data_IF_272096474288
#
_entry.id   IF_272096474288
#
_cell.length_a   1.000
_cell.length_b   1.000
_cell.length_c   1.000
_cell.angle_alpha   90.00
_cell.angle_beta   90.00
_cell.angle_gamma   90.00
#
_symmetry.space_group_name_H-M   'P 1'
#
loop_
_entity.id
_entity.type
_entity.pdbx_description
1 polymer ?
#
# COMPACT_ATOMS: atom_id res chain seq x y z
N UNK A 1 24.52 -20.88 -9.81
CA UNK A 1 22.80 -21.04 -10.68
C UNK A 1 23.34 -20.02 -11.75
N UNK A 2 22.26 -20.24 -13.05
CA UNK A 2 22.39 -19.76 -14.24
C UNK A 2 21.42 -18.13 -14.14
N UNK A 3 21.89 -17.20 -14.20
CA UNK A 3 20.99 -16.21 -14.45
C UNK A 3 19.85 -16.29 -14.78
N UNK A 4 18.19 -16.08 -14.39
CA UNK A 4 17.29 -15.50 -15.86
C UNK A 4 16.57 -14.22 -15.28
N UNK A 5 17.11 -13.82 -16.85
CA UNK A 5 16.65 -12.31 -16.73
C UNK A 5 15.19 -12.63 -18.41
N UNK A 6 13.74 -11.99 -17.60
CA UNK A 6 13.10 -11.68 -18.39
C UNK A 6 12.75 -10.09 -18.61
N UNK A 7 12.39 -9.15 -19.85
CA UNK A 7 12.28 -8.18 -20.18
C UNK A 7 13.33 -7.14 -19.51
N UNK A 8 14.15 -7.25 -19.31
CA UNK A 8 15.64 -6.70 -18.96
C UNK A 8 15.56 -6.64 -17.26
N UNK A 9 15.07 -7.51 -16.72
CA UNK A 9 15.20 -7.77 -15.17
C UNK A 9 15.18 -9.47 -14.49
N UNK A 10 16.27 -9.37 -13.58
CA UNK A 10 16.46 -10.73 -12.78
C UNK A 10 15.59 -10.76 -12.45
N UNK A 11 15.11 -12.49 -13.02
CA UNK A 11 13.81 -13.60 -11.92
C UNK A 11 14.36 -13.76 -10.96
N UNK A 12 14.09 -13.63 -9.87
CA UNK A 12 14.43 -13.89 -8.49
C UNK A 12 13.84 -14.55 -8.12
N UNK A 13 11.80 -15.34 -8.56
CA UNK A 13 11.14 -15.51 -7.53
C UNK A 13 10.18 -16.18 -9.15
N UNK A 14 9.90 -17.44 -8.51
CA UNK A 14 8.78 -18.18 -9.65
C UNK A 14 7.78 -17.37 -9.60
N UNK A 15 7.57 -16.30 -9.08
CA UNK A 15 5.91 -15.62 -9.06
C UNK A 15 5.92 -14.72 -10.01
N UNK A 16 7.37 -14.03 -10.52
CA UNK A 16 7.72 -12.89 -11.38
C UNK A 16 7.97 -13.84 -12.51
N UNK A 17 7.38 -15.10 -12.88
CA UNK A 17 7.13 -15.49 -14.58
C UNK A 17 5.89 -15.37 -14.13
N UNK A 18 4.86 -15.21 -13.94
CA UNK A 18 3.51 -14.90 -14.13
C UNK A 18 3.20 -13.61 -14.04
N UNK A 19 3.91 -12.50 -13.80
CA UNK A 19 4.05 -10.80 -13.99
C UNK A 19 3.89 -10.35 -12.86
N UNK A 20 3.26 -8.97 -13.18
CA UNK A 20 3.13 -8.00 -11.70
C UNK A 20 2.37 -6.65 -11.92
N UNK A 21 0.82 -7.83 -12.88
CA UNK A 21 -0.37 -6.84 -13.36
C UNK A 21 -1.26 -7.43 -11.90
N UNK A 22 -2.30 -6.13 -11.89
CA UNK A 22 -3.10 -7.24 -10.92
C UNK A 22 -3.81 -8.68 -11.03
N UNK A 23 -4.21 -8.71 -12.04
CA UNK A 23 -4.71 -10.27 -12.54
C UNK A 23 -3.32 -11.23 -11.79
N UNK A 24 -2.00 -10.94 -11.89
CA UNK A 24 -0.86 -11.88 -11.53
C UNK A 24 -0.57 -11.95 -10.51
N UNK A 25 -1.16 -11.02 -9.42
CA UNK A 25 -0.79 -11.08 -8.49
C UNK A 25 -2.18 -11.58 -7.62
N UNK A 26 -2.98 -11.57 -8.37
CA UNK A 26 -4.12 -12.16 -7.82
C UNK A 26 -4.21 -13.63 -7.97
N UNK A 27 -3.68 -14.29 -9.25
CA UNK A 27 -3.31 -15.45 -9.07
C UNK A 27 -2.60 -16.09 -8.73
N UNK A 28 -1.55 -15.29 -8.17
CA UNK A 28 0.07 -16.22 -7.38
C UNK A 28 -0.75 -16.37 -5.40
N UNK A 29 -1.67 -15.08 -5.69
CA UNK A 29 -2.41 -15.35 -3.92
C UNK A 29 -2.92 -16.52 -4.07
N UNK A 30 -4.03 -16.63 -4.90
CA UNK A 30 -4.99 -17.96 -5.17
C UNK A 30 -4.21 -18.85 -5.18
N UNK A 31 -3.20 -19.35 -5.84
CA UNK A 31 -2.30 -20.56 -5.59
C UNK A 31 -1.73 -20.88 -4.69
N UNK A 32 -1.29 -20.14 -3.82
CA UNK A 32 -0.02 -19.81 -2.87
C UNK A 32 -1.72 -20.43 -1.63
N UNK A 33 -2.86 -19.67 -1.60
CA UNK A 33 -4.03 -20.02 -0.70
C UNK A 33 -4.13 -22.12 -1.16
N UNK A 34 -4.52 -22.00 -2.68
CA UNK A 34 -4.73 -23.53 -2.44
C UNK A 34 -3.69 -24.71 -2.05
N UNK A 35 -2.44 -24.08 -2.05
CA UNK A 35 -1.43 -25.19 -1.94
C UNK A 35 -1.08 -25.10 -0.53
N UNK A 36 -1.28 -24.27 0.71
CA UNK A 36 -0.87 -24.12 1.77
C UNK A 36 -2.23 -24.24 2.19
N UNK A 37 -2.62 -24.83 3.29
CA UNK A 37 -4.02 -24.97 3.95
C UNK A 37 -3.86 -24.18 5.45
N UNK A 38 -2.96 -23.50 5.87
CA UNK A 38 -2.26 -23.33 7.33
C UNK A 38 -2.67 -21.55 6.98
N UNK A 39 -2.31 -21.60 5.26
CA UNK A 39 -1.77 -20.07 5.67
C UNK A 39 -3.86 -19.60 4.92
N UNK A 40 -4.52 -20.87 3.84
CA UNK A 40 -5.35 -20.53 3.65
C UNK A 40 -6.82 -20.35 4.57
N UNK A 41 -6.59 -21.19 5.67
CA UNK A 41 -7.34 -21.27 7.58
C UNK A 41 -7.70 -19.63 7.64
N UNK A 42 -5.80 -19.34 7.71
CA UNK A 42 -5.62 -17.97 8.48
C UNK A 42 -5.88 -16.51 7.94
N UNK A 43 -6.44 -16.77 6.44
CA UNK A 43 -6.86 -16.07 5.33
C UNK A 43 -8.49 -15.90 5.87
N UNK A 44 -9.60 -17.24 5.77
CA UNK A 44 -10.24 -17.07 5.98
C UNK A 44 -10.61 -16.85 7.53
N UNK A 45 -10.34 -17.54 8.50
CA UNK A 45 -10.23 -16.79 10.00
C UNK A 45 -9.88 -15.36 10.02
N UNK A 46 -9.19 -14.30 9.45
CA UNK A 46 -9.26 -13.26 9.44
C UNK A 46 -10.59 -12.35 8.57
N UNK A 47 -10.75 -12.42 7.84
CA UNK A 47 -11.73 -11.96 6.72
C UNK A 47 -13.29 -12.69 7.85
N UNK A 48 -13.66 -13.81 7.97
CA UNK A 48 -14.62 -13.97 8.68
C UNK A 48 -14.51 -14.74 9.74
N UNK A 49 -13.50 -14.49 10.46
CA UNK A 49 -13.46 -15.27 12.05
C UNK A 49 -13.97 -16.60 12.04
N UNK A 50 -13.96 -17.56 11.02
CA UNK A 50 -14.02 -18.95 10.94
C UNK A 50 -13.09 -19.88 10.42
N UNK A 51 -12.90 -21.05 11.96
CA UNK A 51 -11.84 -22.18 11.59
C UNK A 51 -13.13 -23.06 10.03
N UNK A 52 -11.98 -23.46 9.59
CA UNK A 52 -11.83 -24.29 8.04
C UNK A 52 -11.41 -25.70 7.98
N UNK A 53 -12.00 -26.75 7.50
CA UNK A 53 -11.26 -27.59 7.15
C UNK A 53 -10.66 -27.02 5.46
N UNK A 54 -9.62 -26.74 5.10
CA UNK A 54 -9.11 -26.70 4.12
C UNK A 54 -9.27 -27.29 3.01
N UNK A 55 -9.21 -28.96 3.17
CA UNK A 55 -9.53 -30.02 1.77
C UNK A 55 -10.83 -29.39 1.19
N UNK A 56 -11.93 -29.42 1.53
CA UNK A 56 -13.15 -29.00 1.33
C UNK A 56 -13.18 -27.52 0.39
N UNK A 57 -12.30 -26.59 1.19
CA UNK A 57 -12.17 -25.60 0.09
C UNK A 57 -12.18 -25.30 -1.22
N UNK A 58 -13.00 -24.93 -2.44
CA UNK A 58 -12.75 -24.64 -3.45
C UNK A 58 -12.75 -23.14 -3.65
N UNK A 59 -11.86 -22.82 -4.72
CA UNK A 59 -11.03 -21.66 -4.84
C UNK A 59 -11.33 -21.27 -6.78
N UNK A 60 -12.02 -20.29 -6.57
CA UNK A 60 -12.29 -20.51 -8.35
C UNK A 60 -11.96 -19.15 -8.41
N UNK A 61 -10.75 -18.75 -9.63
CA UNK A 61 -10.48 -17.62 -10.53
C UNK A 61 -10.61 -17.26 -11.84
N UNK A 62 -11.18 -16.22 -11.46
CA UNK A 62 -12.37 -15.68 -13.25
C UNK A 62 -12.93 -16.05 -13.21
N UNK A 63 -14.34 -16.45 -12.59
CA UNK A 63 -15.05 -16.78 -12.76
C UNK A 63 -16.41 -15.28 -13.09
N UNK A 64 -17.16 -16.31 -14.69
CA UNK A 64 -17.65 -15.41 -15.36
C UNK A 64 -19.01 -15.45 -15.20
N UNK A 65 -19.87 -14.50 -14.59
CA UNK A 65 -21.44 -13.96 -14.81
C UNK A 65 -21.99 -13.48 -15.97
N UNK A 66 -22.72 -13.65 -16.62
CA UNK A 66 -23.30 -13.10 -17.66
C UNK A 66 -24.33 -11.39 -17.20
N UNK A 67 -23.92 -10.40 -17.71
CA UNK A 67 -24.29 -9.08 -17.26
C UNK A 67 -23.65 -9.33 -15.57
N UNK A 68 -23.19 -9.62 -14.77
CA UNK A 68 -22.38 -9.53 -13.92
C UNK A 68 -20.71 -8.99 -14.01
N UNK A 69 -20.05 -9.57 -14.70
CA UNK A 69 -18.69 -9.20 -15.38
C UNK A 69 -17.58 -11.04 -14.91
N UNK A 70 -16.27 -10.24 -14.41
CA UNK A 70 -15.69 -11.36 -14.33
C UNK A 70 -15.34 -11.44 -12.44
N UNK A 71 -15.40 -11.94 -11.89
CA UNK A 71 -14.85 -11.94 -10.34
C UNK A 71 -13.42 -12.41 -10.08
N UNK A 72 -12.55 -11.46 -9.46
CA UNK A 72 -11.31 -11.68 -9.35
C UNK A 72 -10.66 -13.20 -8.65
N UNK A 73 -11.35 -13.15 -7.40
CA UNK A 73 -11.92 -14.67 -6.46
C UNK A 73 -13.10 -15.29 -6.05
N UNK A 74 -13.74 -16.51 -5.91
CA UNK A 74 -14.38 -16.49 -5.40
C UNK A 74 -13.94 -17.93 -4.54
N UNK A 75 -14.66 -18.04 -3.10
CA UNK A 75 -13.67 -18.78 -2.18
C UNK A 75 -14.91 -19.62 -1.43
N UNK A 76 -15.39 -20.89 -1.21
CA UNK A 76 -16.17 -21.24 -0.71
C UNK A 76 -15.91 -22.88 -0.68
N UNK A 77 -16.52 -23.63 0.86
CA UNK A 77 -16.39 -24.78 1.14
C UNK A 77 -18.14 -25.44 0.76
N UNK A 78 -18.45 -24.58 0.15
CA UNK A 78 -19.98 -25.03 -0.09
C UNK A 78 -21.28 -25.24 1.13
N UNK A 79 -20.50 -25.45 2.56
CA UNK A 79 -21.24 -25.45 3.28
C UNK A 79 -21.35 -24.72 4.45
N UNK A 80 -20.60 -23.85 4.92
CA UNK A 80 -20.36 -23.09 5.93
C UNK A 80 -19.69 -21.81 5.78
N UNK A 81 -19.13 -21.03 4.28
CA UNK A 81 -18.87 -19.99 3.88
C UNK A 81 -19.47 -19.73 2.20
N UNK A 82 -19.41 -18.79 2.09
CA UNK A 82 -19.35 -18.06 0.36
C UNK A 82 -18.55 -16.85 0.32
N UNK A 83 -17.26 -16.74 -0.11
CA UNK A 83 -16.59 -15.38 -0.18
C UNK A 83 -16.28 -14.84 -1.55
N UNK A 84 -16.65 -13.73 -2.15
CA UNK A 84 -16.18 -13.24 -3.83
C UNK A 84 -15.02 -12.11 -2.99
N UNK A 85 -13.82 -12.37 -3.59
CA UNK A 85 -12.63 -10.82 -3.67
C UNK A 85 -12.71 -10.61 -4.60
N UNK A 86 -12.74 -8.75 -4.94
CA UNK A 86 -12.10 -8.06 -5.63
C UNK A 86 -11.12 -7.38 -5.68
N UNK A 87 -9.98 -7.59 -6.16
CA UNK A 87 -8.54 -7.05 -6.20
C UNK A 87 -8.44 -5.97 -6.99
N UNK A 88 -7.30 -5.19 -6.42
CA UNK A 88 -7.11 -3.81 -7.01
C UNK A 88 -5.73 -3.64 -7.11
N UNK A 89 -4.72 -3.07 -7.77
CA UNK A 89 -3.47 -2.97 -7.79
C UNK A 89 -3.53 -1.86 -7.22
N UNK A 90 -2.22 -1.42 -6.39
CA UNK A 90 -1.74 0.03 -5.65
C UNK A 90 -3.20 0.46 -4.58
N UNK A 91 -3.26 1.72 -4.60
CA UNK A 91 -3.87 2.20 -3.24
C UNK A 91 -5.48 2.88 -3.97
N UNK A 92 -6.08 1.73 -4.71
CA UNK A 92 -7.52 1.50 -5.45
C UNK A 92 -8.53 0.42 -4.74
N UNK A 93 -9.94 1.05 -4.61
CA UNK A 93 -10.68 0.35 -3.93
C UNK A 93 -11.75 0.12 -5.14
N UNK A 94 -12.52 -0.74 -4.59
CA UNK A 94 -13.53 -1.46 -6.21
C UNK A 94 -14.25 -0.48 -5.72
N UNK A 95 -14.94 0.31 -7.10
CA UNK A 95 -16.19 1.04 -7.31
C UNK A 95 -18.04 0.58 -6.78
N UNK A 96 -18.78 1.40 -6.49
CA UNK A 96 -20.06 1.36 -5.69
C UNK A 96 -20.78 -0.13 -7.12
N UNK A 97 -20.65 0.31 -8.68
CA UNK A 97 -21.00 -0.17 -9.03
C UNK A 97 -20.71 -2.11 -9.95
N UNK A 98 -19.42 -2.09 -9.09
CA UNK A 98 -18.56 -3.19 -9.15
C UNK A 98 -19.45 -4.38 -7.79
N UNK A 99 -19.42 -3.65 -6.71
CA UNK A 99 -19.82 -4.45 -5.37
C UNK A 99 -21.21 -4.58 -5.78
N UNK A 100 -22.08 -4.17 -6.07
CA UNK A 100 -22.99 -4.15 -6.54
C UNK A 100 -23.17 -5.32 -6.88
N UNK A 101 -22.79 -4.66 -8.56
CA UNK A 101 -22.93 -6.52 -9.32
C UNK A 101 -22.47 -7.78 -8.60
N UNK A 102 -21.61 -7.67 -7.41
CA UNK A 102 -21.36 -9.22 -6.96
C UNK A 102 -22.20 -9.48 -6.11
N UNK A 103 -22.96 -8.44 -5.01
CA UNK A 103 -23.79 -9.20 -4.27
C UNK A 103 -25.16 -9.58 -4.61
N UNK A 104 -25.22 -9.19 -6.34
CA UNK A 104 -26.31 -9.88 -6.72
C UNK A 104 -26.21 -11.17 -7.69
N UNK A 105 -24.87 -11.55 -7.23
CA UNK A 105 -24.61 -13.08 -8.52
C UNK A 105 -25.37 -14.43 -8.06
N UNK A 106 -25.32 -15.26 -8.89
CA UNK A 106 -26.27 -16.24 -8.92
C UNK A 106 -25.56 -16.97 -7.35
N UNK A 107 -24.97 -17.80 -7.43
CA UNK A 107 -23.25 -18.36 -6.65
C UNK A 107 -23.44 -17.42 -5.23
N UNK A 108 -23.71 -16.82 -5.07
CA UNK A 108 -23.58 -16.29 -3.56
C UNK A 108 -25.40 -16.02 -3.26
N UNK A 109 -26.01 -15.16 -3.88
CA UNK A 109 -27.59 -15.52 -3.36
C UNK A 109 -28.03 -16.64 -2.98
N UNK A 110 -27.90 -17.13 -4.07
CA UNK A 110 -28.49 -19.01 -3.76
C UNK A 110 -27.88 -19.81 -2.74
N UNK A 111 -26.38 -19.60 -2.74
CA UNK A 111 -25.88 -20.48 -1.80
C UNK A 111 -26.29 -20.71 -0.07
N UNK A 112 -26.68 -21.70 0.16
CA UNK A 112 -27.65 -21.63 1.94
C UNK A 112 -26.53 -21.65 2.67
N UNK A 113 -25.28 -21.25 2.50
CA UNK A 113 -24.53 -21.03 3.67
C UNK A 113 -24.61 -19.69 4.88
N UNK A 114 -24.18 -19.88 5.73
CA UNK A 114 -24.85 -18.85 6.62
C UNK A 114 -23.84 -17.54 6.61
N UNK A 115 -22.41 -17.92 6.21
CA UNK A 115 -21.22 -16.58 5.96
C UNK A 115 -21.24 -16.48 4.52
N UNK A 116 -21.39 -15.01 4.46
CA UNK A 116 -21.48 -14.29 3.06
C UNK A 116 -20.36 -13.10 3.22
N UNK A 117 -19.64 -13.31 2.23
CA UNK A 117 -18.95 -11.48 2.29
C UNK A 117 -18.39 -11.02 1.18
N UNK A 118 -18.45 -10.22 0.48
CA UNK A 118 -17.31 -9.31 -0.12
C UNK A 118 -16.11 -8.86 -0.31
N UNK A 119 -14.96 -8.95 -0.42
CA UNK A 119 -13.63 -8.57 0.11
C UNK A 119 -13.10 -7.88 -0.86
N UNK A 120 -12.83 -6.27 -0.80
CA UNK A 120 -11.96 -6.00 -1.71
C UNK A 120 -10.26 -5.95 -1.03
N UNK A 121 -9.12 -6.23 -1.93
CA UNK A 121 -7.80 -6.76 -1.62
C UNK A 121 -7.14 -5.95 -2.30
N UNK A 122 -6.38 -4.98 -2.05
CA UNK A 122 -5.06 -4.29 -2.54
C UNK A 122 -4.21 -3.60 -1.60
N UNK A 123 -3.55 -2.83 -2.03
CA UNK A 123 -2.70 -1.88 -0.86
C UNK A 123 -2.77 -1.07 -0.22
N UNK A 124 -4.23 -0.51 -0.35
CA UNK A 124 -5.09 0.32 1.09
C UNK A 124 -4.30 -0.64 2.69
N UNK A 125 -4.63 0.50 3.64
CA UNK A 125 -4.55 0.29 4.24
C UNK A 125 -6.24 -0.24 5.03
N UNK A 126 -6.36 -0.76 5.77
CA UNK A 126 -7.59 -0.84 6.62
C UNK A 126 -8.33 0.10 6.82
N UNK A 127 -7.90 1.05 7.69
CA UNK A 127 -8.60 2.10 8.31
C UNK A 127 -8.67 2.82 6.66
N UNK A 128 -7.91 3.21 6.00
CA UNK A 128 -8.31 3.68 4.62
C UNK A 128 -9.75 2.97 3.79
N UNK A 129 -9.25 2.04 3.66
CA UNK A 129 -10.56 0.97 3.11
C UNK A 129 -11.83 1.11 3.40
N UNK A 130 -11.76 1.77 5.23
CA UNK A 130 -13.16 1.60 6.08
C UNK A 130 -13.59 2.79 5.94
N UNK A 131 -12.59 4.22 5.69
CA UNK A 131 -13.00 4.96 5.38
C UNK A 131 -13.88 5.11 4.10
N UNK A 132 -13.20 4.71 2.80
CA UNK A 132 -13.53 4.69 1.64
C UNK A 132 -14.91 3.74 0.40
N UNK A 133 -14.59 2.50 1.46
CA UNK A 133 -15.25 1.91 0.86
C UNK A 133 -16.59 2.45 0.50
N UNK A 134 -17.66 2.14 -0.81
CA UNK A 134 -18.81 2.79 -0.89
C UNK A 134 -19.60 1.94 0.31
N UNK A 135 -19.49 0.68 0.39
CA UNK A 135 -21.05 -0.38 1.66
C UNK A 135 -19.97 -0.40 2.31
N UNK A 136 -20.42 -0.60 3.29
CA UNK A 136 -20.16 -1.88 4.80
C UNK A 136 -21.07 -3.04 4.81
N UNK A 137 -22.00 -2.65 4.30
CA UNK A 137 -23.05 -3.78 3.98
C UNK A 137 -23.56 -3.30 2.50
N UNK A 138 -23.83 -4.67 1.81
CA UNK A 138 -24.82 -4.82 0.58
C UNK A 138 -25.59 -5.71 0.59
N UNK A 139 -26.88 -5.92 0.33
CA UNK A 139 -27.57 -6.86 -0.19
C UNK A 139 -27.39 -7.95 1.33
N UNK A 140 -27.21 -7.20 2.46
CA UNK A 140 -27.21 -8.38 3.57
C UNK A 140 -25.91 -8.85 3.09
N UNK A 141 -24.54 -8.57 2.61
CA UNK A 141 -23.63 -9.21 2.90
C UNK A 141 -22.63 -8.30 3.07
N UNK A 142 -21.60 -8.16 4.12
CA UNK A 142 -20.68 -7.35 4.48
C UNK A 142 -19.92 -7.57 3.50
N UNK A 143 -18.88 -5.99 3.60
CA UNK A 143 -18.33 -5.86 2.74
C UNK A 143 -16.63 -4.98 3.52
N UNK A 144 -15.70 -6.43 3.35
CA UNK A 144 -14.71 -5.80 4.09
C UNK A 144 -13.60 -5.33 3.53
N UNK A 145 -12.56 -5.40 3.76
CA UNK A 145 -11.39 -5.39 3.18
C UNK A 145 -9.92 -6.43 3.42
N UNK A 146 -9.45 -6.50 3.02
CA UNK A 146 -7.84 -7.41 3.00
C UNK A 146 -6.86 -6.45 2.32
N UNK A 147 -5.64 -6.21 2.98
CA UNK A 147 -4.70 -5.57 2.30
C UNK A 147 -3.36 -6.47 1.90
N UNK A 148 -2.64 -6.76 0.96
CA UNK A 148 -1.73 -7.02 0.93
C UNK A 148 -0.43 -7.12 1.77
N UNK A 149 -0.68 -5.87 2.21
CA UNK A 149 0.28 -6.22 3.84
C UNK A 149 0.21 -6.99 4.60
N UNK A 150 -1.52 -7.02 4.86
CA UNK A 150 -2.12 -7.80 5.75
C UNK A 150 -1.59 -9.89 5.47
N UNK A 151 -1.71 -10.22 3.70
CA UNK A 151 -1.41 -10.91 2.78
C UNK A 151 -0.26 -12.06 3.80
N UNK A 152 0.94 -10.78 3.43
CA UNK A 152 2.36 -10.81 3.63
C UNK A 152 2.40 -10.93 4.95
N UNK A 153 1.73 -10.88 5.89
CA UNK A 153 1.80 -11.20 7.39
C UNK A 153 0.91 -12.39 8.04
N UNK A 154 0.16 -12.75 7.15
CA UNK A 154 -0.80 -13.89 7.46
C UNK A 154 0.01 -15.49 6.79
N UNK A 155 0.52 -14.77 5.28
CA UNK A 155 1.44 -15.67 4.91
C UNK A 155 2.27 -15.92 6.19
N UNK A 156 3.53 -15.11 6.40
CA UNK A 156 4.15 -15.12 7.43
C UNK A 156 4.83 -16.24 8.53
N UNK A 157 3.36 -15.99 8.74
CA UNK A 157 2.74 -16.34 10.21
C UNK A 157 2.52 -18.04 10.10
N UNK A 158 1.43 -18.45 8.85
CA UNK A 158 1.47 -19.47 8.27
C UNK A 158 2.53 -20.41 8.35
N UNK A 159 4.31 -19.82 8.16
CA UNK A 159 5.36 -20.45 7.93
C UNK A 159 5.22 -21.97 8.93
N UNK A 160 4.98 -21.33 10.45
CA UNK A 160 5.50 -21.72 11.64
C UNK A 160 5.02 -23.06 11.33
N UNK A 161 3.20 -23.50 11.16
CA UNK A 161 2.74 -24.80 10.90
C UNK A 161 2.59 -25.78 9.49
N UNK A 162 3.02 -24.92 8.48
CA UNK A 162 3.28 -25.57 7.44
C UNK A 162 4.13 -26.48 7.30
N UNK A 163 4.10 -27.05 6.12
CA UNK A 163 5.10 -28.15 5.71
C UNK A 163 6.20 -27.80 4.87
N UNK A 164 7.70 -28.49 4.44
CA UNK A 164 8.64 -27.86 4.24
C UNK A 164 8.50 -26.66 2.55
N UNK A 165 7.82 -27.44 1.95
CA UNK A 165 7.82 -26.84 0.44
C UNK A 165 6.54 -25.98 0.33
N UNK A 166 5.40 -26.25 1.50
CA UNK A 166 4.81 -25.09 1.84
C UNK A 166 4.90 -24.06 2.33
N UNK A 167 6.36 -23.83 3.37
CA UNK A 167 7.08 -22.77 3.68
C UNK A 167 8.28 -22.06 2.23
N UNK A 168 8.36 -22.90 1.97
CA UNK A 168 9.43 -22.49 0.73
C UNK A 168 8.63 -21.64 -0.35
N UNK A 169 7.21 -22.41 -0.51
CA UNK A 169 6.46 -21.42 -1.61
C UNK A 169 5.60 -20.10 -1.22
N UNK A 170 5.65 -20.28 0.24
CA UNK A 170 5.23 -18.71 1.13
C UNK A 170 6.53 -17.53 0.95
N UNK A 171 7.72 -18.26 1.34
CA UNK A 171 8.81 -17.16 1.51
C UNK A 171 9.23 -16.76 -0.25
N UNK A 172 8.42 -17.81 -1.44
CA UNK A 172 8.61 -16.86 -2.73
C UNK A 172 7.18 -16.10 -2.68
N UNK A 173 6.18 -16.45 -2.23
CA UNK A 173 4.72 -15.63 -2.41
C UNK A 173 5.55 -14.24 -1.46
N UNK A 174 6.18 -14.29 -0.40
CA UNK A 174 6.18 -12.76 0.34
C UNK A 174 7.12 -11.98 -0.48
N UNK A 175 8.07 -12.61 -1.05
CA UNK A 175 9.16 -11.91 -1.70
C UNK A 175 8.59 -11.17 -2.52
N UNK A 176 7.45 -11.89 -3.85
CA UNK A 176 7.14 -11.55 -4.44
C UNK A 176 6.31 -10.54 -4.12
N UNK A 177 5.26 -10.28 -3.46
CA UNK A 177 4.29 -9.49 -2.76
C UNK A 177 5.33 -7.84 -2.53
N UNK A 178 6.68 -8.83 -1.52
CA UNK A 178 7.22 -7.44 -1.02
C UNK A 178 7.92 -6.41 -2.63
N UNK A 179 8.32 -7.14 -3.79
CA UNK A 179 8.48 -6.73 -4.61
C UNK A 179 7.88 -5.70 -5.12
N UNK A 180 6.50 -5.89 -4.84
CA UNK A 180 5.34 -5.15 -5.45
C UNK A 180 4.90 -4.05 -4.94
N UNK A 181 4.90 -4.64 -3.79
CA UNK A 181 4.52 -3.28 -2.69
C UNK A 181 5.68 -2.10 -2.55
N UNK A 182 6.91 -2.57 -2.84
CA UNK A 182 8.20 -1.59 -2.85
C UNK A 182 8.23 -0.84 -4.49
N UNK A 183 8.08 -1.30 -5.21
CA UNK A 183 8.10 -1.31 -6.83
C UNK A 183 7.35 0.40 -7.06
N UNK A 184 6.06 0.44 -6.59
CA UNK A 184 4.81 1.37 -7.12
C UNK A 184 5.81 2.86 -6.24
N UNK A 185 6.45 2.89 -5.49
CA UNK A 185 7.50 4.22 -5.44
C UNK A 185 9.06 3.86 -5.91
N UNK A 186 9.53 2.98 -5.25
CA UNK A 186 10.84 3.06 -5.39
C UNK A 186 11.60 3.46 -7.25
N UNK A 187 11.12 3.41 -8.26
CA UNK A 187 11.32 4.02 -9.46
C UNK A 187 10.78 5.51 -9.59
N UNK A 188 10.20 5.90 -8.37
CA UNK A 188 9.81 7.31 -8.87
C UNK A 188 10.64 8.06 -8.50
N UNK A 189 11.48 9.25 -9.20
CA UNK A 189 12.32 10.09 -8.82
C UNK A 189 11.76 11.83 -8.63
N UNK A 190 9.89 11.53 -8.56
CA UNK A 190 9.40 12.40 -7.34
C UNK A 190 9.33 12.47 -6.22
N UNK A 191 10.36 13.90 -5.65
CA UNK A 191 10.00 14.45 -4.01
C UNK A 191 8.72 15.13 -4.27
N UNK A 192 8.55 14.99 -2.44
CA UNK A 192 7.83 15.72 -2.16
C UNK A 192 8.03 16.93 -0.83
N UNK A 193 8.02 18.11 -1.69
CA UNK A 193 8.77 19.08 -0.66
C UNK A 193 7.87 19.43 0.01
N UNK A 194 8.41 19.32 1.04
CA UNK A 194 7.36 20.24 2.33
C UNK A 194 8.60 21.75 3.16
N UNK A 195 7.40 22.31 3.87
CA UNK A 195 8.29 23.10 4.79
C UNK A 195 8.47 23.03 6.37
N UNK A 196 9.79 23.26 6.66
CA UNK A 196 10.23 22.87 8.02
C UNK A 196 9.88 24.12 8.70
N UNK A 197 9.75 23.91 10.21
CA UNK A 197 9.33 25.28 10.72
C UNK A 197 10.41 25.18 12.33
N UNK A 198 10.69 26.20 12.13
CA UNK A 198 11.79 25.87 13.74
C UNK A 198 10.98 25.40 14.95
N UNK A 199 9.41 25.59 15.15
CA UNK A 199 8.66 25.23 16.06
C UNK A 199 8.55 23.93 16.34
N UNK A 200 8.55 23.51 17.99
CA UNK A 200 8.49 22.15 18.11
C UNK A 200 6.61 21.30 17.82
N UNK A 201 6.66 20.08 17.16
CA UNK A 201 5.51 19.46 17.37
C UNK A 201 4.85 20.02 18.63
N UNK A 202 3.56 20.03 18.43
CA UNK A 202 2.82 20.04 20.17
C UNK A 202 3.15 18.85 20.94
N UNK A 203 3.88 19.64 22.30
CA UNK A 203 4.44 18.34 23.64
C UNK A 203 5.74 17.77 23.28
N UNK A 204 6.44 18.23 22.32
CA UNK A 204 7.52 17.87 21.91
C UNK A 204 8.68 18.36 22.10
N UNK A 205 10.38 18.11 22.29
CA UNK A 205 11.50 18.60 22.86
C UNK A 205 11.99 19.25 22.16
N UNK A 206 12.05 18.34 20.66
CA UNK A 206 12.73 18.82 19.36
C UNK A 206 11.99 19.92 18.64
N UNK A 207 12.50 20.19 17.80
CA UNK A 207 12.25 21.31 16.30
C UNK A 207 11.60 19.99 15.30
N UNK A 208 10.79 20.67 14.52
CA UNK A 208 10.48 19.63 13.21
C UNK A 208 12.05 19.66 12.56
N UNK A 209 12.96 20.49 12.69
CA UNK A 209 13.83 20.71 11.91
C UNK A 209 15.26 19.30 12.48
N UNK A 210 15.20 19.79 14.14
CA UNK A 210 15.93 18.32 14.64
C UNK A 210 15.13 16.89 14.97
N UNK A 211 14.07 17.00 14.34
CA UNK A 211 13.66 15.14 13.63
C UNK A 211 14.19 14.75 12.91
N UNK A 212 14.28 16.00 12.16
CA UNK A 212 14.89 15.38 10.54
C UNK A 212 16.68 15.19 10.71
N UNK A 213 16.87 16.16 11.15
CA UNK A 213 18.46 16.33 11.22
C UNK A 213 19.24 15.34 12.26
N UNK A 214 18.53 14.85 13.40
CA UNK A 214 19.12 14.26 14.59
C UNK A 214 18.54 13.07 14.58
N UNK A 215 16.78 12.79 14.56
CA UNK A 215 16.48 11.14 14.62
C UNK A 215 16.58 10.93 12.99
N UNK A 216 16.67 11.36 11.82
CA UNK A 216 16.23 11.03 10.72
C UNK A 216 14.64 10.45 10.78
N UNK A 217 13.67 11.06 11.28
CA UNK A 217 12.31 10.96 10.89
C UNK A 217 11.61 12.11 10.77
N UNK A 218 10.35 11.65 9.74
CA UNK A 218 9.41 13.09 9.67
C UNK A 218 7.96 12.25 9.51
N UNK A 219 7.20 13.01 10.28
CA UNK A 219 5.46 12.89 10.16
C UNK A 219 4.77 13.74 9.86
N UNK A 220 3.75 13.16 9.25
CA UNK A 220 2.43 14.29 8.79
C UNK A 220 1.15 13.15 9.08
N UNK A 221 -0.06 14.23 9.26
CA UNK A 221 -1.48 13.79 9.09
C UNK A 221 -1.22 12.87 7.39
N UNK A 222 -1.85 11.74 8.06
CA UNK A 222 -2.72 10.69 6.48
C UNK A 222 -3.32 11.31 6.09
N UNK A 223 -3.08 11.80 4.68
CA UNK A 223 -3.96 12.12 3.80
C UNK A 223 -5.03 13.39 3.87
N UNK A 224 -4.98 13.69 5.15
CA UNK A 224 -5.89 15.38 5.48
C UNK A 224 -5.23 16.81 5.07
N UNK A 225 -5.88 17.57 4.76
CA UNK A 225 -5.39 18.77 4.22
C UNK A 225 -4.22 19.01 2.80
N UNK A 226 -4.55 18.15 2.27
CA UNK A 226 -3.64 18.05 1.03
C UNK A 226 -2.32 17.14 1.02
N UNK A 227 -2.20 16.36 2.38
CA UNK A 227 -1.24 15.62 2.50
C UNK A 227 -1.02 14.54 1.48
N UNK A 228 -0.18 13.63 1.61
CA UNK A 228 -0.17 12.54 1.00
C UNK A 228 -0.65 11.41 1.18
N UNK A 229 -1.28 10.39 0.76
CA UNK A 229 -2.40 9.09 0.60
C UNK A 229 -1.49 8.17 0.69
N UNK A 230 -0.45 8.23 -0.26
CA UNK A 230 0.55 7.43 -0.39
C UNK A 230 2.40 8.21 0.25
N UNK A 231 2.68 6.89 0.92
CA UNK A 231 4.20 7.96 1.33
C UNK A 231 5.24 7.84 -0.69
N UNK A 232 5.70 9.09 -0.37
CA UNK A 232 6.49 9.52 -1.47
C UNK A 232 7.85 8.33 -1.52
N UNK A 233 8.51 8.22 -2.61
CA UNK A 233 9.55 7.56 -2.60
C UNK A 233 10.54 9.12 -1.98
N UNK A 234 10.89 9.65 -2.45
CA UNK A 234 11.54 11.00 -2.07
C UNK A 234 11.01 12.09 -1.15
N UNK A 235 11.43 12.50 -0.17
CA UNK A 235 10.76 13.56 0.56
C UNK A 235 11.90 14.65 0.51
N UNK A 236 11.53 15.99 0.30
CA UNK A 236 12.12 17.23 0.19
C UNK A 236 11.91 18.07 1.73
N UNK A 237 13.23 18.84 2.54
CA UNK A 237 12.82 20.03 3.15
C UNK A 237 13.42 21.05 2.99
N UNK A 238 12.07 22.21 3.40
CA UNK A 238 12.60 23.50 3.10
C UNK A 238 12.41 24.40 4.06
N UNK A 239 13.63 25.13 4.71
CA UNK A 239 13.60 26.06 5.44
C UNK A 239 14.63 27.26 5.41
N UNK A 240 14.74 28.31 5.98
CA UNK A 240 15.22 29.54 5.36
C UNK A 240 15.23 29.91 4.00
N UNK A 241 13.98 29.87 3.58
CA UNK A 241 13.53 30.48 2.22
C UNK A 241 14.78 29.41 1.30
N UNK A 242 14.65 28.57 1.25
CA UNK A 242 15.93 27.44 0.66
C UNK A 242 15.46 26.27 0.86
N UNK A 243 15.64 25.16 -0.12
CA UNK A 243 15.85 23.84 0.28
C UNK A 243 17.10 23.17 0.71
N UNK A 244 16.97 22.18 1.54
CA UNK A 244 17.98 22.28 2.38
C UNK A 244 18.65 20.56 2.21
N UNK A 245 17.79 20.21 2.07
CA UNK A 245 17.56 17.91 2.07
C UNK A 245 17.10 17.57 1.36
N UNK A 246 16.95 16.17 0.35
CA UNK A 246 16.38 15.73 -0.01
C UNK A 246 16.76 14.26 0.49
N UNK A 247 15.78 12.94 0.92
CA UNK A 247 15.91 11.83 1.92
C UNK A 247 15.21 10.62 0.73
N UNK A 248 15.26 9.73 0.84
CA UNK A 248 14.69 8.87 0.03
C UNK A 248 14.21 8.11 1.85
N UNK A 249 13.01 8.16 1.52
CA UNK A 249 12.14 7.65 2.43
C UNK A 249 12.51 5.57 2.56
N UNK A 250 13.23 5.57 3.65
CA UNK A 250 13.79 3.66 4.32
C UNK A 250 12.25 3.08 4.03
N UNK A 251 11.56 3.49 5.10
CA UNK A 251 10.39 2.99 5.70
C UNK A 251 9.23 3.79 6.13
N UNK A 252 8.41 3.36 6.46
CA UNK A 252 7.04 4.16 6.69
C UNK A 252 6.26 3.19 7.93
N UNK A 253 5.70 3.56 9.18
CA UNK A 253 4.45 3.17 9.57
C UNK A 253 3.23 4.36 10.00
N UNK A 254 2.04 3.72 10.21
CA UNK A 254 0.81 4.50 10.26
C UNK A 254 0.50 4.01 11.39
N UNK A 255 0.45 5.06 12.12
CA UNK A 255 0.06 5.39 13.61
C UNK A 255 -0.74 6.09 14.41
N UNK A 256 -1.74 5.98 15.18
CA UNK A 256 -2.36 7.00 16.02
C UNK A 256 -1.32 7.58 17.23
N UNK A 257 -0.83 7.02 17.76
CA UNK A 257 0.38 7.44 18.61
C UNK A 257 1.75 7.39 18.27
N UNK A 258 2.11 8.65 17.73
CA UNK A 258 3.18 9.00 17.36
C UNK A 258 4.50 8.32 17.84
N UNK A 259 4.89 8.46 19.65
CA UNK A 259 5.62 7.84 20.67
C UNK A 259 6.13 6.46 20.36
N UNK A 260 5.46 5.73 19.54
CA UNK A 260 5.65 4.35 19.39
C UNK A 260 6.77 4.28 18.34
N UNK A 261 6.88 5.29 17.40
CA UNK A 261 7.79 5.59 16.30
C UNK A 261 8.96 6.55 16.38
N UNK A 262 8.72 7.46 17.35
CA UNK A 262 9.29 8.95 17.86
C UNK A 262 9.35 8.90 19.06
N UNK A 263 10.35 8.23 20.66
CA UNK A 263 9.90 8.01 22.11
C UNK A 263 9.93 9.77 22.49
N UNK A 264 10.26 10.56 21.76
CA UNK A 264 10.44 12.65 21.90
C UNK A 264 8.84 12.68 21.95
N UNK A 265 8.14 12.42 20.96
CA UNK A 265 6.47 12.79 20.86
C UNK A 265 6.02 12.47 22.13
N UNK A 266 4.78 13.12 22.63
CA UNK A 266 3.86 12.60 23.73
C UNK A 266 2.98 11.41 23.59
N UNK A 267 3.52 10.47 24.70
CA UNK A 267 2.93 8.92 24.66
C UNK A 267 1.05 9.30 24.80
N UNK A 268 0.64 9.73 23.66
CA UNK A 268 -0.80 10.32 23.40
C UNK A 268 -1.72 9.43 22.00
N UNK A 269 -2.90 9.16 22.26
CA UNK A 269 -3.27 8.69 20.35
C UNK A 269 -3.48 10.36 20.15
N UNK A 270 -3.73 10.71 18.87
CA UNK A 270 -3.92 11.64 18.68
C UNK A 270 -5.45 11.43 17.35
N UNK A 271 -6.04 12.53 17.27
CA UNK A 271 -7.29 12.30 16.47
C UNK A 271 -7.17 11.60 15.27
N UNK A 272 -6.16 11.97 14.61
CA UNK A 272 -5.98 11.27 13.01
C UNK A 272 -5.04 10.88 12.94
N UNK A 273 -4.61 9.68 11.90
CA UNK A 273 -3.55 8.54 11.83
C UNK A 273 -2.14 9.58 11.06
N UNK A 274 -1.24 8.81 11.74
CA UNK A 274 -0.22 9.85 11.06
C UNK A 274 0.80 9.13 10.10
N UNK A 275 1.19 10.07 9.29
CA UNK A 275 2.46 8.57 8.53
C UNK A 275 4.01 9.14 8.81
N UNK A 276 4.63 8.25 9.79
CA UNK A 276 5.51 8.29 10.18
C UNK A 276 6.45 7.65 9.46
N UNK A 277 7.54 8.41 8.89
CA UNK A 277 8.99 8.09 7.83
C UNK A 277 10.27 7.74 8.60
N UNK A 278 10.92 6.70 8.20
CA UNK A 278 12.59 6.70 8.62
C UNK A 278 13.30 7.15 7.37
N UNK A 279 14.12 7.75 7.65
CA UNK A 279 14.82 8.71 6.28
C UNK A 279 16.63 8.06 5.69
N UNK A 280 16.43 8.36 4.87
CA UNK A 280 17.97 7.57 4.35
C UNK A 280 18.75 8.98 3.97
N UNK A 281 19.90 8.79 3.41
CA UNK A 281 21.06 10.05 3.97
C UNK A 281 20.68 10.87 3.13
N UNK A 282 21.12 12.17 3.82
CA UNK A 282 20.43 13.29 3.16
C UNK A 282 21.13 13.71 2.01
N UNK A 283 20.55 13.90 0.40
CA UNK A 283 21.16 14.22 -0.45
C UNK A 283 21.36 16.22 -0.49
N UNK A 284 22.07 16.75 -0.36
CA UNK A 284 22.20 18.15 -0.10
C UNK A 284 22.32 18.59 -1.30
N UNK A 285 21.73 19.65 -1.75
CA UNK A 285 22.03 20.21 -3.11
C UNK A 285 23.34 21.05 -3.13
N UNK A 286 24.14 20.76 -4.23
CA UNK A 286 25.26 21.43 -4.38
C UNK A 286 25.12 23.42 -4.53
N UNK A 287 23.88 23.81 -4.88
CA UNK A 287 24.14 24.74 -4.95
C UNK A 287 22.41 25.34 -4.39
N UNK A 288 22.45 26.74 -4.27
CA UNK A 288 21.34 27.40 -3.56
C UNK A 288 20.09 27.12 -4.16
N UNK A 289 19.08 26.34 -3.86
CA UNK A 289 17.63 26.03 -4.20
C UNK A 289 16.94 27.21 -3.82
N UNK A 290 16.28 28.34 -4.28
CA UNK A 290 15.32 29.14 -4.01
C UNK A 290 13.90 28.69 -3.42
N UNK A 291 13.15 29.02 -2.21
CA UNK A 291 11.96 28.71 -2.71
C UNK A 291 11.02 28.89 -3.79
N UNK A 292 11.31 30.16 -4.36
CA UNK A 292 10.36 30.84 -5.08
C UNK A 292 9.15 31.45 -5.04
N UNK A 293 8.33 31.30 -5.96
CA UNK A 293 6.88 31.39 -5.65
C UNK A 293 6.02 30.55 -5.20
N UNK A 294 6.01 30.55 -4.04
CA UNK A 294 5.28 29.39 -3.00
C UNK A 294 5.09 29.51 -1.67
N UNK A 295 3.49 29.67 -0.93
CA UNK A 295 3.50 30.17 -0.32
C UNK A 295 3.99 29.55 1.40
N UNK A 296 4.03 30.35 2.19
CA UNK A 296 4.51 30.09 3.44
C UNK A 296 4.81 28.03 4.00
N UNK A 297 3.92 27.87 4.17
CA UNK A 297 2.75 26.47 4.11
C UNK A 297 3.01 25.48 2.71
N UNK A 298 3.25 26.36 1.56
CA UNK A 298 3.03 25.38 0.42
C UNK A 298 4.04 24.06 0.60
N UNK A 299 3.16 22.97 -0.26
CA UNK A 299 3.85 22.14 -0.41
C UNK A 299 3.94 21.69 -1.70
N UNK A 300 4.89 21.24 -2.45
CA UNK A 300 4.81 20.84 -3.71
C UNK A 300 5.86 20.07 -4.18
N UNK A 301 5.26 19.16 -5.60
CA UNK A 301 6.33 18.28 -6.43
C UNK A 301 7.06 18.18 -7.07
N UNK A 302 8.06 18.08 -7.37
CA UNK A 302 9.54 18.11 -8.24
C UNK A 302 9.97 16.91 -8.11
N UNK A 303 10.67 16.82 -9.56
CA UNK A 303 11.31 15.58 -9.66
C UNK A 303 13.13 16.16 -9.30
N UNK A 304 13.58 15.37 -8.97
CA UNK A 304 14.68 15.45 -8.35
C UNK A 304 15.84 15.74 -8.82
N UNK A 305 16.18 15.54 -9.83
CA UNK A 305 16.74 16.46 -11.11
C UNK A 305 16.80 17.83 -11.30
N UNK A 306 15.39 18.16 -11.65
CA UNK A 306 15.38 19.31 -11.56
C UNK A 306 15.39 20.08 -10.50
N UNK A 307 15.15 19.59 -9.22
CA UNK A 307 15.67 20.19 -8.10
C UNK A 307 16.91 20.67 -7.98
N UNK A 308 17.78 19.81 -8.44
CA UNK A 308 19.57 19.77 -8.03
C UNK A 308 19.22 20.93 -9.50
N UNK A 309 18.74 21.12 -10.58
CA UNK A 309 19.40 21.98 -11.27
C UNK A 309 18.61 23.10 -11.84
N UNK A 310 17.32 23.29 -11.03
CA UNK A 310 17.22 24.47 -11.18
C UNK A 310 17.16 25.70 -10.25
N UNK A 311 16.79 26.60 -10.33
CA UNK A 311 17.49 28.32 -9.69
C UNK A 311 16.60 28.12 -8.18
N UNK A 312 14.94 27.63 -8.64
CA UNK A 312 13.72 27.40 -7.91
C UNK A 312 13.14 26.35 -7.38
N UNK A 313 12.69 26.09 -6.50
CA UNK A 313 11.72 25.05 -6.19
C UNK A 313 10.32 25.07 -6.40
N UNK A 314 9.96 26.00 -6.44
CA UNK A 314 8.40 26.42 -7.89
C UNK A 314 9.13 26.12 -9.17
N UNK A 315 9.93 26.45 -9.91
CA UNK A 315 10.50 26.67 -11.38
C UNK A 315 10.81 24.93 -11.54
N UNK A 316 11.20 24.37 -10.95
CA UNK A 316 12.00 23.09 -10.67
C UNK A 316 10.39 22.12 -10.54
N UNK A 317 9.35 22.36 -10.03
CA UNK A 317 8.10 22.00 -10.00
C UNK A 317 7.29 22.28 -11.29
N UNK A 318 7.46 23.21 -11.73
CA UNK A 318 6.70 23.97 -13.24
C UNK A 318 7.29 22.74 -14.41
N UNK A 319 8.52 22.47 -14.85
CA UNK A 319 9.40 22.09 -14.98
C UNK A 319 9.14 20.73 -15.26
N UNK A 320 8.81 19.82 -13.92
CA UNK A 320 8.22 18.57 -13.74
C UNK A 320 6.94 18.05 -14.70
N UNK A 321 6.09 19.28 -14.62
CA UNK A 321 4.92 18.77 -14.45
C UNK A 321 4.85 19.16 -15.64
N UNK A 322 5.58 20.42 -16.49
CA UNK A 322 5.75 20.19 -18.39
C UNK A 322 6.21 18.97 -18.66
N UNK A 323 6.84 18.15 -18.14
CA UNK A 323 7.50 16.92 -18.62
C UNK A 323 6.36 15.61 -18.76
N UNK A 324 5.82 15.76 -17.53
CA UNK A 324 4.73 14.51 -17.75
C UNK A 324 3.77 15.18 -18.17
N UNK A 325 3.15 16.10 -18.93
CA UNK A 325 2.41 16.77 -19.87
C UNK A 325 2.82 16.23 -21.07
N UNK A 326 4.31 16.56 -21.36
CA UNK A 326 4.41 15.98 -22.79
C UNK A 326 4.89 14.36 -23.21
N UNK A 327 4.55 13.83 -22.11
CA UNK A 327 4.50 12.22 -22.46
C UNK A 327 2.91 11.90 -22.72
N UNK A 328 2.17 12.04 -23.06
CA UNK A 328 0.85 12.31 -23.26
C UNK A 328 0.41 12.56 -24.89
N UNK A 329 1.11 12.96 -25.68
CA UNK A 329 1.04 13.29 -26.96
C UNK A 329 2.64 12.72 -27.84
#
# INVERSE_FOLDING_TARGET
MSELVAYGTEVNNIFQLIGNLENDITKSIAWSLARCPEFLKSVINEVMSLEIDAQNVRIKYQEFEKNKGITDLEITDTTSFYIIIEAKRGWILPGAEQLTLYSQRKNIIESPVSHKAIISMSECSEDYANAYLPFKVINDIPVNHLSWKRIYELANSAKTSSSRSQKDLLKELMRYLGDIMTMQAKESNWVYVVSLSTENPKNCDLTWIELVEKKMKYFHPFGINGWPKEPPNYIGFRYEGKLQSIHHIESYSITKNIHDEIEEMPNVEDEYEHFVYSLGKPIIPSKVVKTGKIYASGRKWAMIDTLLTADTIHEASEISRQRMNNKLS
#
